data_IF_740925384309
#
_entry.id   IF_740925384309
#
_cell.length_a   1.000
_cell.length_b   1.000
_cell.length_c   1.000
_cell.angle_alpha   90.00
_cell.angle_beta   90.00
_cell.angle_gamma   90.00
#
_symmetry.space_group_name_H-M   'P 1'
#
loop_
_entity.id
_entity.type
_entity.pdbx_description
1 polymer ?
#
# COMPACT_ATOMS: atom_id res chain seq x y z
N UNK A 1 8.94 20.66 1.75
CA UNK A 1 9.51 19.38 1.81
C UNK A 1 8.95 18.01 0.73
N UNK A 2 8.89 17.45 -0.14
CA UNK A 2 8.84 16.74 -1.04
C UNK A 2 8.29 15.20 0.19
N UNK A 3 6.92 15.26 -0.17
CA UNK A 3 6.49 14.37 0.64
C UNK A 3 6.96 12.52 0.06
N UNK A 4 7.56 12.19 1.10
CA UNK A 4 7.91 10.84 0.60
C UNK A 4 6.97 9.85 0.77
N UNK A 5 6.51 8.87 -0.48
CA UNK A 5 5.71 7.91 -0.63
C UNK A 5 6.30 6.36 -0.36
N UNK A 6 5.60 5.49 -0.03
CA UNK A 6 6.04 4.17 -0.18
C UNK A 6 4.83 3.43 -0.99
N UNK A 7 5.58 3.13 -2.15
CA UNK A 7 5.07 2.58 -3.12
C UNK A 7 5.90 1.46 -3.58
N UNK A 8 7.39 1.11 -3.32
CA UNK A 8 7.75 0.13 -3.64
C UNK A 8 8.90 -0.29 -2.80
N UNK A 9 9.55 -1.11 -2.32
CA UNK A 9 10.93 -1.14 -1.70
C UNK A 9 12.04 -0.74 -2.27
N UNK A 10 12.11 -0.37 -3.74
CA UNK A 10 13.09 0.11 -4.63
C UNK A 10 13.61 1.20 -4.04
N UNK A 11 12.74 2.49 -3.84
CA UNK A 11 12.92 3.71 -3.81
C UNK A 11 13.20 4.43 -1.96
N UNK A 12 13.37 3.05 -1.40
CA UNK A 12 14.55 3.33 0.11
C UNK A 12 15.41 2.56 0.18
N UNK A 13 16.34 3.50 1.09
CA UNK A 13 17.53 3.13 1.42
C UNK A 13 17.45 1.87 2.03
N UNK A 14 18.93 0.67 1.88
CA UNK A 14 18.78 0.00 2.89
C UNK A 14 18.70 0.15 4.33
N UNK A 15 19.21 1.40 4.84
CA UNK A 15 18.89 1.61 6.59
C UNK A 15 17.69 2.37 6.65
N UNK A 16 16.91 2.82 5.70
CA UNK A 16 15.48 3.28 6.13
C UNK A 16 14.33 1.81 5.88
N UNK A 17 14.41 0.74 5.50
CA UNK A 17 14.39 -0.65 5.04
C UNK A 17 14.38 -1.56 6.55
N UNK A 18 15.40 -1.15 7.36
CA UNK A 18 15.98 -2.17 8.36
C UNK A 18 15.76 -1.07 9.45
N UNK A 19 15.18 0.28 9.29
CA UNK A 19 14.91 1.03 10.33
C UNK A 19 12.97 0.83 10.38
N UNK A 20 12.28 0.54 9.18
CA UNK A 20 11.58 0.05 9.07
C UNK A 20 10.84 -1.34 9.36
N UNK A 21 11.89 -2.13 9.40
CA UNK A 21 11.90 -3.76 10.04
C UNK A 21 12.13 -3.86 11.82
N UNK A 22 12.87 -2.99 12.14
CA UNK A 22 13.17 -2.49 13.58
C UNK A 22 12.20 -2.30 14.11
N UNK A 23 10.80 -1.30 13.58
CA UNK A 23 9.97 -0.82 14.09
C UNK A 23 8.89 -1.73 14.15
N UNK A 24 8.78 -2.58 12.69
CA UNK A 24 7.82 -3.43 12.81
C UNK A 24 8.28 -4.84 13.76
N UNK A 25 9.33 -5.34 14.60
CA UNK A 25 9.91 -6.57 15.60
C UNK A 25 9.30 -5.03 16.66
N UNK A 26 9.47 -4.19 16.96
CA UNK A 26 8.91 -3.40 18.02
C UNK A 26 7.54 -3.49 18.45
N UNK A 27 6.93 -3.33 17.06
CA UNK A 27 5.24 -3.75 17.65
C UNK A 27 4.88 -4.91 17.13
N UNK A 28 5.44 -6.48 16.93
CA UNK A 28 5.46 -7.50 17.55
C UNK A 28 5.33 -7.92 19.04
N UNK A 29 5.94 -7.06 19.86
CA UNK A 29 6.61 -6.97 20.83
C UNK A 29 5.10 -6.47 22.02
N UNK A 30 4.59 -4.69 21.45
CA UNK A 30 3.66 -4.70 21.64
C UNK A 30 3.06 -3.92 20.76
N UNK A 31 1.50 -3.94 20.40
CA UNK A 31 0.78 -3.15 19.67
C UNK A 31 0.29 -2.26 19.47
N UNK A 32 0.50 -1.98 20.81
CA UNK A 32 -0.34 -0.53 21.10
C UNK A 32 0.47 0.27 21.53
N UNK A 33 -0.10 1.57 20.96
CA UNK A 33 0.75 3.09 20.88
C UNK A 33 0.32 4.06 20.71
N UNK A 34 0.74 4.88 20.77
CA UNK A 34 0.46 6.68 20.20
C UNK A 34 0.62 7.47 18.77
N UNK A 35 1.54 6.23 18.01
CA UNK A 35 2.08 7.15 17.06
C UNK A 35 1.53 7.66 15.65
N UNK A 36 -0.11 6.97 15.52
CA UNK A 36 -1.09 7.59 14.56
C UNK A 36 -2.05 8.21 15.67
N UNK A 37 -1.85 8.99 16.82
CA UNK A 37 -3.20 9.14 17.50
C UNK A 37 -3.19 10.97 17.36
N UNK A 38 -4.77 11.04 16.95
CA UNK A 38 -5.11 12.14 16.18
C UNK A 38 -4.81 12.09 14.41
N UNK A 39 -4.71 10.81 14.20
CA UNK A 39 -4.26 10.89 12.80
C UNK A 39 -4.80 9.89 11.51
N UNK A 40 -5.91 10.67 10.74
CA UNK A 40 -6.66 9.65 10.02
C UNK A 40 -5.71 9.03 8.73
N UNK A 41 -5.93 7.52 8.40
CA UNK A 41 -5.63 7.08 7.51
C UNK A 41 -7.07 6.12 6.63
N UNK A 42 -6.84 7.11 5.01
CA UNK A 42 -7.71 6.77 4.40
C UNK A 42 -7.34 5.67 3.41
N UNK A 43 -8.20 3.85 3.59
CA UNK A 43 -7.39 2.99 2.84
C UNK A 43 -8.60 2.81 1.92
N UNK A 44 -8.06 3.00 0.31
CA UNK A 44 -8.37 3.34 -1.01
C UNK A 44 -8.35 1.42 -1.33
N UNK A 45 -10.05 0.82 -1.58
CA UNK A 45 -9.18 -0.52 -2.29
C UNK A 45 -10.59 -0.38 -3.33
N UNK A 46 -9.44 -0.62 -4.76
CA UNK A 46 -10.39 -1.16 -5.94
C UNK A 46 -10.80 -2.96 -6.01
N UNK A 47 -9.66 -2.78 -5.23
CA UNK A 47 -10.42 -4.72 -5.60
C UNK A 47 -10.44 -5.28 -3.60
N UNK A 48 -11.12 -6.38 -3.41
CA UNK A 48 -11.78 -6.96 -2.34
C UNK A 48 -10.35 -6.99 -1.64
N UNK A 49 -10.19 -7.52 0.00
CA UNK A 49 -9.28 -7.75 0.86
C UNK A 49 -10.05 -8.03 2.23
N UNK A 50 -9.54 -9.04 2.32
CA UNK A 50 -10.11 -9.61 4.23
C UNK A 50 -8.70 -9.27 5.05
N UNK A 51 -7.41 -9.99 4.40
CA UNK A 51 -6.23 -9.67 5.38
C UNK A 51 -5.79 -8.18 5.46
N UNK A 52 -5.35 -7.64 4.11
CA UNK A 52 -5.16 -6.27 3.99
C UNK A 52 -6.00 -4.91 4.58
N UNK A 53 -7.42 -5.45 4.58
CA UNK A 53 -8.14 -4.51 5.28
C UNK A 53 -8.45 -4.40 6.46
N UNK A 54 -8.38 -5.78 7.00
CA UNK A 54 -8.55 -5.70 8.88
C UNK A 54 -7.03 -5.55 9.61
N UNK A 55 -5.42 -6.08 8.79
CA UNK A 55 -4.58 -5.55 9.35
C UNK A 55 -4.19 -4.19 9.27
N UNK A 56 -4.76 -3.41 8.24
CA UNK A 56 -4.11 -1.45 8.30
C UNK A 56 -5.24 -0.72 9.18
N UNK A 57 -6.97 -1.19 9.25
CA UNK A 57 -7.55 -0.90 10.36
C UNK A 57 -7.17 -0.73 11.32
N UNK A 58 -7.51 -2.28 12.07
CA UNK A 58 -6.50 -2.41 13.37
C UNK A 58 -5.17 -1.93 13.43
N UNK A 59 -4.57 -2.09 12.55
CA UNK A 59 -3.09 -1.43 13.10
C UNK A 59 -3.08 0.18 13.38
N UNK A 60 -3.81 0.57 11.95
CA UNK A 60 -4.31 2.13 12.55
C UNK A 60 -4.96 2.57 13.99
N UNK A 61 -6.17 1.35 14.25
CA UNK A 61 -6.37 2.09 15.37
C UNK A 61 -5.79 1.46 16.47
N UNK A 62 -4.69 0.21 16.69
CA UNK A 62 -4.17 -0.04 17.83
C UNK A 62 -2.93 1.40 17.88
N UNK A 63 -2.52 1.77 16.79
CA UNK A 63 -1.55 2.78 16.87
C UNK A 63 -2.51 4.12 17.67
N UNK A 64 -3.80 4.27 17.94
CA UNK A 64 -4.51 5.50 18.22
C UNK A 64 -4.94 6.13 17.30
N UNK A 65 -4.71 5.76 15.90
CA UNK A 65 -5.29 6.63 14.66
C UNK A 65 -6.62 6.25 14.05
N UNK A 66 -7.17 6.47 13.59
CA UNK A 66 -8.66 6.44 12.55
C UNK A 66 -8.36 5.80 11.46
N UNK A 67 -9.12 4.85 11.04
CA UNK A 67 -9.00 4.08 9.44
C UNK A 67 -10.30 4.23 9.03
N UNK A 68 -9.91 5.05 7.43
CA UNK A 68 -11.37 5.36 6.80
C UNK A 68 -11.18 4.38 5.74
N UNK A 69 -12.13 3.73 5.31
CA UNK A 69 -12.31 2.30 4.23
C UNK A 69 -13.23 3.06 3.00
N UNK A 70 -12.52 3.46 2.04
CA UNK A 70 -13.14 3.14 0.64
C UNK A 70 -13.63 2.32 -0.57
N UNK A 71 -14.18 1.97 -1.10
CA UNK A 71 -13.94 1.05 -2.30
C UNK A 71 -15.03 2.02 -3.45
N UNK A 72 -13.75 2.96 -4.18
CA UNK A 72 -14.67 2.98 -5.68
C UNK A 72 -15.45 2.28 -6.73
N UNK A 73 -16.74 3.18 -7.11
CA UNK A 73 -17.30 1.97 -7.52
C UNK A 73 -18.24 1.17 -6.89
N UNK A 74 -18.37 0.97 -5.44
CA UNK A 74 -19.52 0.46 -4.79
C UNK A 74 -19.82 0.86 -3.36
N UNK A 75 -19.11 1.48 -2.13
CA UNK A 75 -19.92 2.51 -1.23
C UNK A 75 -18.98 3.71 -1.42
N UNK A 76 -18.68 4.32 -2.63
CA UNK A 76 -17.73 5.44 -2.64
C UNK A 76 -17.94 5.36 -4.58
N UNK A 77 -17.88 6.94 -5.41
CA UNK A 77 -18.02 7.00 -6.65
C UNK A 77 -16.80 6.12 -7.50
N UNK A 78 -17.34 5.88 -8.37
CA UNK A 78 -15.82 5.49 -9.28
C UNK A 78 -14.99 6.77 -10.08
N UNK A 79 -13.58 6.42 -9.78
CA UNK A 79 -12.69 7.40 -10.58
C UNK A 79 -12.33 7.23 -11.69
N UNK A 80 -12.37 8.66 -12.57
CA UNK A 80 -11.74 8.82 -13.35
C UNK A 80 -10.01 8.86 -13.73
N UNK A 81 -9.54 8.61 -14.43
CA UNK A 81 -7.84 8.62 -14.62
C UNK A 81 -7.04 9.04 -15.88
N UNK A 82 -8.18 9.32 -16.93
CA UNK A 82 -7.65 10.03 -17.93
C UNK A 82 -7.50 11.19 -17.93
N UNK A 83 -6.65 12.51 -18.09
CA UNK A 83 -6.28 13.25 -18.06
C UNK A 83 -6.95 14.08 -19.39
N UNK A 84 -7.91 14.68 -19.45
CA UNK A 84 -8.85 15.78 -20.13
C UNK A 84 -9.89 14.83 -20.95
N UNK A 85 -10.37 13.90 -19.94
CA UNK A 85 -11.92 13.28 -20.11
C UNK A 85 -12.50 14.12 -19.77
N UNK A 86 -13.58 14.32 -20.65
CA UNK A 86 -15.04 14.98 -20.83
C UNK A 86 -15.72 14.11 -19.00
N UNK A 87 -16.08 14.82 -18.29
CA UNK A 87 -16.90 14.23 -17.00
C UNK A 87 -18.17 14.35 -17.07
N UNK A 88 -18.66 14.01 -18.26
CA UNK A 88 -20.28 13.44 -18.20
C UNK A 88 -20.34 11.80 -18.77
N UNK A 89 -19.80 11.15 -18.83
CA UNK A 89 -19.90 9.60 -18.47
C UNK A 89 -20.68 8.79 -16.89
N UNK A 90 -19.50 7.58 -16.68
CA UNK A 90 -20.30 6.87 -15.50
C UNK A 90 -19.41 7.43 -13.97
N UNK A 91 -18.40 7.99 -14.44
CA UNK A 91 -17.27 8.55 -13.07
C UNK A 91 -17.93 9.88 -12.67
N UNK A 92 -17.71 10.44 -11.55
CA UNK A 92 -18.60 11.44 -10.59
C UNK A 92 -17.11 12.03 -10.71
N UNK A 93 -15.61 11.89 -10.03
CA UNK A 93 -14.76 12.03 -9.75
C UNK A 93 -13.91 11.74 -10.15
N UNK A 94 -12.92 12.54 -10.73
CA UNK A 94 -11.25 12.46 -11.08
C UNK A 94 -10.60 12.11 -10.43
N UNK A 95 -9.01 11.60 -10.24
CA UNK A 95 -8.19 11.16 -9.36
C UNK A 95 -7.14 12.23 -9.30
N UNK A 96 -7.23 13.36 -9.82
CA UNK A 96 -6.33 14.73 -9.43
C UNK A 96 -7.33 15.90 -8.17
N UNK A 97 -8.64 15.32 -7.94
CA UNK A 97 -9.44 16.02 -7.11
C UNK A 97 -9.81 14.82 -6.26
N UNK A 98 -10.07 13.87 -6.24
CA UNK A 98 -10.13 12.57 -5.20
C UNK A 98 -8.62 12.42 -4.27
N UNK A 99 -7.75 12.67 -4.94
CA UNK A 99 -6.27 12.77 -4.24
C UNK A 99 -6.18 13.55 -3.11
N UNK A 100 -6.73 14.89 -3.47
CA UNK A 100 -5.80 16.45 -3.13
C UNK A 100 -7.31 16.39 -1.86
N UNK A 101 -8.66 15.96 -2.24
CA UNK A 101 -9.57 16.17 -0.79
C UNK A 101 -9.37 14.89 -0.14
N UNK A 102 -9.35 13.93 -0.42
CA UNK A 102 -9.32 13.02 0.25
C UNK A 102 -7.58 13.48 1.59
N UNK A 103 -6.85 13.95 1.03
CA UNK A 103 -5.67 14.33 1.83
C UNK A 103 -5.88 15.82 2.66
N UNK A 104 -7.04 16.20 2.59
CA UNK A 104 -7.24 17.31 3.28
C UNK A 104 -8.27 16.83 4.53
N UNK A 105 -8.94 15.33 4.89
CA UNK A 105 -9.22 14.68 5.64
C UNK A 105 -8.57 13.75 5.96
N UNK A 106 -7.49 12.79 5.33
CA UNK A 106 -6.96 11.83 5.93
C UNK A 106 -5.17 12.60 5.90
N UNK A 107 -4.37 12.03 6.84
CA UNK A 107 -3.02 12.03 7.10
C UNK A 107 -2.14 11.15 5.98
N UNK A 108 -2.61 10.36 6.07
CA UNK A 108 -2.02 8.92 4.73
C UNK A 108 -2.86 8.60 4.20
N UNK A 109 -2.73 8.42 2.36
CA UNK A 109 -3.62 7.28 1.98
C UNK A 109 -2.63 6.27 1.49
N UNK A 110 -3.76 5.14 1.70
CA UNK A 110 -3.10 3.78 1.48
C UNK A 110 -4.20 2.84 0.69
N UNK A 111 -3.26 2.79 -0.77
CA UNK A 111 -4.18 1.93 -2.12
C UNK A 111 -3.94 0.65 -2.45
N UNK A 112 -5.15 0.09 -2.45
CA UNK A 112 -4.90 -1.41 -3.33
C UNK A 112 -5.65 -1.48 -4.65
N UNK A 113 -4.98 -1.60 -5.51
CA UNK A 113 -5.59 -2.00 -7.20
C UNK A 113 -4.85 -2.52 -8.12
N UNK A 114 -5.29 -4.16 -8.09
CA UNK A 114 -4.44 -4.63 -8.57
C UNK A 114 -4.42 -4.50 -10.77
N UNK A 115 -3.98 -4.52 -11.30
CA UNK A 115 -3.40 -4.60 -12.73
C UNK A 115 -4.35 -5.28 -13.45
N UNK A 116 -4.94 -5.23 -14.39
CA UNK A 116 -5.78 -6.23 -15.45
C UNK A 116 -5.36 -7.56 -16.00
N UNK A 117 -3.90 -7.80 -15.73
CA UNK A 117 -3.24 -8.84 -16.22
C UNK A 117 -3.50 -9.50 -17.74
N UNK A 118 -3.59 -8.33 -18.55
CA UNK A 118 -3.47 -8.41 -20.14
C UNK A 118 -2.51 -7.88 -20.76
N UNK A 119 -2.16 -7.02 -20.30
CA UNK A 119 -0.83 -6.62 -20.91
C UNK A 119 0.08 -5.69 -19.95
N UNK A 120 1.45 -6.48 -19.90
CA UNK A 120 2.49 -6.35 -18.56
C UNK A 120 2.97 -4.76 -18.97
N UNK A 121 3.38 -4.18 -20.59
CA UNK A 121 3.94 -3.13 -20.36
C UNK A 121 2.94 -1.56 -19.90
N UNK A 122 1.68 -2.04 -20.13
CA UNK A 122 0.45 -1.66 -19.15
C UNK A 122 0.71 -1.52 -17.83
N UNK A 123 0.95 -2.74 -17.35
CA UNK A 123 0.03 -2.99 -16.11
C UNK A 123 1.15 -2.76 -15.13
N UNK A 124 2.64 -2.68 -15.95
CA UNK A 124 3.59 -2.11 -14.73
C UNK A 124 3.84 -0.98 -14.56
N UNK A 125 3.00 0.23 -15.27
CA UNK A 125 3.28 1.34 -14.88
C UNK A 125 2.36 2.27 -13.71
N UNK A 126 1.40 0.79 -13.10
CA UNK A 126 0.96 1.00 -11.99
C UNK A 126 0.14 2.17 -12.00
N UNK A 127 -0.31 2.82 -12.71
CA UNK A 127 -1.25 3.94 -13.00
C UNK A 127 -2.19 3.94 -12.08
N UNK A 128 -2.99 3.60 -11.24
CA UNK A 128 -3.83 4.03 -10.35
C UNK A 128 -3.18 4.30 -9.17
N UNK A 129 -1.92 3.76 -8.60
CA UNK A 129 -1.06 4.42 -7.76
C UNK A 129 -0.44 5.32 -7.74
N UNK A 130 0.23 5.27 -8.93
CA UNK A 130 0.98 6.39 -9.52
C UNK A 130 0.32 8.12 -9.70
N UNK A 131 -0.98 7.95 -9.74
CA UNK A 131 -1.89 9.06 -9.54
C UNK A 131 -2.29 9.24 -8.75
N UNK A 132 -2.41 8.50 -7.40
CA UNK A 132 -2.41 8.92 -6.08
C UNK A 132 -1.27 9.37 -5.83
N UNK A 133 -0.11 9.32 -6.20
CA UNK A 133 0.95 9.49 -5.52
C UNK A 133 1.28 10.73 -6.14
N UNK A 134 1.24 11.25 -7.67
CA UNK A 134 1.40 12.20 -8.43
C UNK A 134 0.69 13.69 -7.40
N UNK A 135 -0.59 13.62 -7.18
CA UNK A 135 -1.78 14.60 -6.83
C UNK A 135 -1.68 14.04 -4.92
N UNK A 136 -1.30 13.14 -4.45
CA UNK A 136 -1.30 13.30 -3.19
C UNK A 136 -0.50 14.42 -2.53
N UNK A 137 -0.68 15.10 -1.53
CA UNK A 137 0.19 16.37 -1.00
C UNK A 137 0.29 15.34 -0.03
N UNK A 138 -0.10 14.28 0.57
CA UNK A 138 -0.18 13.04 2.15
C UNK A 138 0.93 11.92 1.72
N UNK A 139 1.60 11.37 2.45
CA UNK A 139 2.07 9.96 2.26
C UNK A 139 1.22 9.33 1.55
N UNK A 140 1.07 8.37 0.44
CA UNK A 140 0.62 7.58 -0.31
C UNK A 140 1.39 5.87 -0.31
N UNK A 141 0.75 5.40 0.55
CA UNK A 141 1.12 3.54 0.60
C UNK A 141 0.39 2.64 -0.42
N UNK A 142 1.73 2.16 -0.77
CA UNK A 142 1.12 0.73 -1.38
C UNK A 142 0.39 -0.44 -0.74
N UNK A 143 -0.40 -0.77 -0.62
CA UNK A 143 -1.18 -1.88 0.06
C UNK A 143 -1.05 -3.11 -0.80
N UNK A 144 -0.95 -3.57 -1.93
CA UNK A 144 -1.44 -4.12 -3.18
C UNK A 144 -1.69 -3.68 -4.56
N UNK A 145 -0.49 -3.85 -5.30
CA UNK A 145 -0.79 -2.91 -6.84
C UNK A 145 -0.10 -4.27 -7.55
N UNK A 146 0.72 -3.57 -8.41
CA UNK A 146 1.45 -5.14 -9.27
C UNK A 146 2.52 -5.17 -8.23
N UNK A 147 2.86 -4.74 -7.32
CA UNK A 147 3.78 -5.14 -6.20
C UNK A 147 3.00 -5.21 -4.67
N UNK A 148 3.86 -5.53 -3.79
CA UNK A 148 3.49 -5.52 -2.33
C UNK A 148 4.57 -5.41 -1.59
N UNK A 149 5.27 -3.91 -1.39
CA UNK A 149 6.07 -4.15 -0.27
C UNK A 149 6.11 -4.34 0.66
N UNK A 150 4.84 -4.37 1.45
CA UNK A 150 4.60 -4.25 2.78
C UNK A 150 4.91 -6.08 3.29
N UNK A 151 4.23 -6.66 2.02
CA UNK A 151 4.73 -8.34 2.17
C UNK A 151 5.70 -8.61 2.01
N UNK A 152 6.96 -7.89 1.56
CA UNK A 152 8.12 -7.85 0.68
C UNK A 152 9.02 -8.06 2.09
N UNK A 153 8.80 -6.71 3.22
CA UNK A 153 9.18 -6.54 4.34
C UNK A 153 8.77 -7.96 5.67
N UNK A 154 7.25 -8.04 5.21
CA UNK A 154 6.72 -9.01 6.43
C UNK A 154 7.78 -10.37 6.19
N UNK A 155 8.27 -11.05 4.68
CA UNK A 155 9.26 -11.79 4.60
C UNK A 155 10.35 -11.45 4.61
N UNK A 156 10.68 -10.93 4.73
CA UNK A 156 12.53 -10.54 5.44
C UNK A 156 12.37 -10.82 6.52
N UNK A 157 11.26 -9.92 7.26
CA UNK A 157 11.06 -9.90 8.58
C UNK A 157 10.84 -11.18 9.05
N UNK A 158 10.17 -12.23 8.38
CA UNK A 158 10.03 -13.83 9.14
C UNK A 158 11.29 -14.45 8.70
N UNK A 159 12.38 -14.24 7.69
CA UNK A 159 13.44 -14.88 7.28
C UNK A 159 14.45 -14.50 8.43
N UNK A 160 14.32 -13.48 8.46
CA UNK A 160 15.57 -13.12 9.82
C UNK A 160 14.76 -13.69 10.90
N UNK A 161 13.69 -13.75 11.35
CA UNK A 161 13.21 -14.51 12.56
C UNK A 161 13.91 -16.09 12.26
N UNK A 162 13.64 -16.68 11.65
CA UNK A 162 13.78 -17.86 11.38
C UNK A 162 15.41 -18.44 11.01
N UNK A 163 15.89 -17.56 10.64
CA UNK A 163 17.25 -18.04 11.03
C UNK A 163 18.44 -17.23 12.25
N UNK A 164 17.12 -16.17 12.86
CA UNK A 164 18.27 -16.01 14.12
C UNK A 164 19.12 -14.51 13.93
N UNK A 165 18.91 -13.99 12.64
CA UNK A 165 19.76 -12.83 12.39
C UNK A 165 19.36 -12.15 11.49
N UNK A 166 19.96 -10.41 11.27
CA UNK A 166 19.11 -9.42 10.19
C UNK A 166 20.30 -10.02 9.42
N UNK A 167 20.90 -10.36 9.09
CA UNK A 167 22.39 -10.57 8.00
C UNK A 167 21.68 -12.04 7.37
N UNK A 168 21.14 -11.77 5.95
CA UNK A 168 20.60 -13.18 5.34
C UNK A 168 21.16 -13.72 4.46
N UNK A 169 22.81 -12.70 4.40
CA UNK A 169 24.10 -13.10 3.70
C UNK A 169 24.00 -14.48 3.05
N UNK A 170 24.65 -15.20 2.08
CA UNK A 170 24.37 -16.63 2.30
C UNK A 170 23.73 -17.84 2.06
N UNK A 171 22.38 -16.89 3.08
CA UNK A 171 20.91 -18.18 3.01
C UNK A 171 20.62 -18.76 1.81
N UNK A 172 19.64 -19.56 1.44
CA UNK A 172 19.39 -19.81 0.24
C UNK A 172 17.83 -19.97 0.94
N UNK A 173 16.66 -19.10 -0.23
CA UNK A 173 15.48 -18.67 -0.17
C UNK A 173 14.92 -19.35 -1.32
N UNK A 174 14.14 -20.35 -1.67
CA UNK A 174 13.80 -20.96 -2.71
C UNK A 174 12.04 -20.40 -2.54
N UNK A 175 11.70 -19.78 -3.59
CA UNK A 175 10.58 -19.00 -3.94
C UNK A 175 9.75 -20.34 -4.97
N UNK A 176 8.57 -20.87 -4.95
CA UNK A 176 8.21 -21.80 -5.51
C UNK A 176 6.76 -22.17 -5.31
N UNK A 177 5.93 -21.97 -6.47
CA UNK A 177 4.31 -21.92 -6.43
C UNK A 177 3.89 -22.91 -7.17
N UNK A 178 2.16 -22.97 -6.92
CA UNK A 178 1.64 -23.95 -7.94
C UNK A 178 0.87 -22.99 -8.89
N UNK A 179 -0.15 -23.73 -9.98
CA UNK A 179 -0.74 -22.26 -10.78
C UNK A 179 -2.12 -21.58 -9.44
N UNK A 180 -2.03 -20.39 -9.60
CA UNK A 180 -2.69 -19.92 -8.79
C UNK A 180 -3.07 -18.26 -8.98
N UNK A 181 -3.68 -17.97 -9.34
CA UNK A 181 -4.05 -16.67 -10.13
C UNK A 181 -3.81 -15.28 -9.38
N UNK A 182 -3.39 -15.35 -8.07
CA UNK A 182 -3.04 -14.40 -6.71
C UNK A 182 -1.73 -14.92 -6.57
N UNK A 183 -0.91 -15.88 -6.79
CA UNK A 183 0.46 -15.94 -5.75
C UNK A 183 1.14 -15.69 -6.94
N UNK A 184 2.51 -15.23 -7.18
CA UNK A 184 2.80 -14.88 -8.37
C UNK A 184 3.11 -12.99 -7.96
N UNK A 185 1.87 -12.11 -7.42
CA UNK A 185 1.97 -10.94 -7.65
C UNK A 185 2.81 -10.26 -6.64
N UNK A 186 2.77 -11.21 -5.09
CA UNK A 186 3.74 -10.51 -4.29
C UNK A 186 5.00 -10.60 -3.91
N UNK A 187 5.56 -11.35 -5.28
CA UNK A 187 7.01 -11.37 -5.60
C UNK A 187 7.94 -11.43 -6.64
N UNK A 188 7.40 -10.01 -7.13
CA UNK A 188 7.90 -10.34 -8.31
C UNK A 188 8.81 -8.93 -8.65
#
# INVERSE_FOLDING_TARGET
MSVKHFLNTQDWSRPELDALLDQARAFKQSKLGDQLKGKAVALVFFNPSMRTRTSFELGTFQLGGHAVVLQPGKDAWPIEFDLGTVMDGDTEEHIAEVAKVLARYADILAVRAFPKFVDWQVDRQDRVLQAFAKYSPVPVINMETITHPCQELAHILALQEHFGTTDLRGKKYVLTWTYHPKIGRAHV
#
